data_IF_150610759371
#
_entry.id   IF_150610759371
#
_cell.length_a   1.000
_cell.length_b   1.000
_cell.length_c   1.000
_cell.angle_alpha   90.00
_cell.angle_beta   90.00
_cell.angle_gamma   90.00
#
_symmetry.space_group_name_H-M   'P 1'
#
loop_
_entity.id
_entity.type
_entity.pdbx_description
1 polymer ?
#
# COMPACT_ATOMS: atom_id res chain seq x y z
N UNK A 1 -2.46 -9.83 -14.97
CA UNK A 1 -0.88 -9.83 -15.21
C UNK A 1 0.02 -10.18 -13.74
N UNK A 2 0.63 -11.07 -13.46
CA UNK A 2 0.72 -11.14 -11.94
C UNK A 2 2.40 -10.50 -12.24
N UNK A 3 2.15 -9.69 -10.70
CA UNK A 3 2.96 -8.96 -10.59
C UNK A 3 4.05 -8.87 -8.82
N UNK A 4 5.12 -9.07 -9.17
CA UNK A 4 6.02 -9.34 -7.80
C UNK A 4 7.11 -8.76 -7.61
N UNK A 5 7.44 -8.25 -6.55
CA UNK A 5 8.46 -7.33 -6.12
C UNK A 5 9.10 -7.86 -4.77
N UNK A 6 9.95 -8.67 -5.18
CA UNK A 6 10.65 -9.39 -3.85
C UNK A 6 12.34 -8.73 -2.91
N UNK A 7 11.81 -8.72 -2.31
CA UNK A 7 12.66 -7.84 -1.23
C UNK A 7 13.38 -8.61 0.01
N UNK A 8 14.42 -8.07 0.47
CA UNK A 8 15.47 -9.11 1.86
C UNK A 8 13.83 -9.73 2.36
N UNK A 9 13.05 -9.12 3.19
CA UNK A 9 11.90 -9.86 4.13
C UNK A 9 10.51 -10.07 3.26
N UNK A 10 10.42 -9.09 2.40
CA UNK A 10 9.12 -8.96 1.66
C UNK A 10 8.67 -9.86 0.38
N UNK A 11 7.96 -10.24 0.05
CA UNK A 11 7.03 -10.67 -1.43
C UNK A 11 5.94 -9.43 -1.83
N UNK A 12 6.04 -8.33 -2.89
CA UNK A 12 4.98 -7.80 -2.76
C UNK A 12 4.75 -8.34 -4.44
N UNK A 13 2.93 -8.52 -4.12
CA UNK A 13 2.52 -9.80 -5.10
C UNK A 13 1.26 -8.82 -5.34
N UNK A 14 0.85 -9.50 -6.84
CA UNK A 14 -0.69 -8.96 -7.01
C UNK A 14 -1.34 -9.79 -5.98
N UNK A 15 -2.67 -9.37 -5.54
CA UNK A 15 -3.87 -10.17 -4.89
C UNK A 15 -3.99 -10.91 -4.96
N UNK A 16 -4.38 -12.06 -4.43
CA UNK A 16 -4.91 -13.41 -4.37
C UNK A 16 -6.42 -13.38 -3.63
N UNK A 17 -7.01 -14.28 -4.12
CA UNK A 17 -8.38 -14.34 -3.67
C UNK A 17 -8.21 -14.76 -2.15
N UNK A 18 -7.13 -15.60 -1.66
CA UNK A 18 -6.80 -15.91 -0.54
C UNK A 18 -6.41 -14.77 0.56
N UNK A 19 -6.00 -13.69 -0.07
CA UNK A 19 -5.90 -12.57 0.76
C UNK A 19 -7.05 -11.71 1.44
N UNK A 20 -7.96 -11.75 0.60
CA UNK A 20 -9.15 -11.50 1.41
C UNK A 20 -9.65 -10.89 2.29
N UNK A 21 -9.57 -12.42 3.57
CA UNK A 21 -9.59 -12.01 5.20
C UNK A 21 -8.75 -11.18 5.72
N UNK A 22 -7.32 -11.36 5.52
CA UNK A 22 -6.38 -10.26 5.86
C UNK A 22 -6.55 -9.47 5.63
N UNK A 23 -7.14 -8.54 4.34
CA UNK A 23 -7.32 -7.77 4.18
C UNK A 23 -8.65 -6.67 4.63
N UNK A 24 -9.19 -7.43 4.66
CA UNK A 24 -10.69 -7.30 5.43
C UNK A 24 -10.59 -6.86 7.04
N UNK A 25 -10.10 -8.16 7.63
CA UNK A 25 -9.10 -7.79 9.13
C UNK A 25 -8.72 -6.58 8.98
N UNK A 26 -7.66 -5.80 8.45
CA UNK A 26 -7.21 -4.99 8.25
C UNK A 26 -7.89 -3.57 8.28
N UNK A 27 -8.74 -3.61 7.08
CA UNK A 27 -9.60 -2.27 7.10
C UNK A 27 -10.69 -2.35 8.25
N UNK A 28 -10.93 -3.55 8.82
CA UNK A 28 -11.84 -3.32 10.21
C UNK A 28 -10.87 -3.26 11.68
N UNK A 29 -10.01 -3.05 11.56
CA UNK A 29 -9.34 -2.57 12.56
C UNK A 29 -9.05 -1.15 13.04
N UNK A 30 -9.91 -0.82 14.20
CA UNK A 30 -9.73 0.79 14.31
C UNK A 30 -8.49 1.74 14.53
N UNK A 31 -7.49 1.13 14.63
CA UNK A 31 -5.91 1.18 14.92
C UNK A 31 -5.61 1.87 13.02
N UNK A 32 -6.49 0.95 12.50
CA UNK A 32 -5.84 1.19 11.04
C UNK A 32 -6.63 2.07 10.52
N UNK A 33 -7.70 2.14 10.64
CA UNK A 33 -9.29 2.71 9.83
C UNK A 33 -8.64 4.54 10.32
N UNK A 34 -8.44 4.83 11.27
CA UNK A 34 -7.78 6.12 11.87
C UNK A 34 -7.03 6.75 10.81
N UNK A 35 -5.94 5.62 10.34
CA UNK A 35 -4.73 6.87 9.60
C UNK A 35 -5.37 6.45 7.87
N UNK A 36 -6.36 5.76 7.69
CA UNK A 36 -6.94 5.66 6.10
C UNK A 36 -7.74 7.14 5.77
N UNK A 37 -7.93 6.90 4.59
CA UNK A 37 -9.04 8.01 3.98
C UNK A 37 -10.30 7.29 3.73
N UNK A 38 -10.61 6.44 4.90
CA UNK A 38 -11.89 5.86 4.99
C UNK A 38 -12.63 5.92 6.53
N UNK A 39 -13.97 6.14 6.23
CA UNK A 39 -14.98 6.18 7.29
C UNK A 39 -14.97 4.74 8.22
N UNK A 40 -15.46 4.95 9.38
CA UNK A 40 -15.20 4.22 10.28
C UNK A 40 -16.70 3.12 9.70
N UNK A 41 -15.93 1.54 9.48
CA UNK A 41 -16.87 0.41 8.98
C UNK A 41 -17.03 -0.74 9.65
N UNK A 42 -17.47 -1.64 10.08
CA UNK A 42 -18.09 -2.90 10.72
C UNK A 42 -17.42 -3.92 9.66
N UNK A 43 -17.20 -5.28 10.73
CA UNK A 43 -16.53 -6.55 9.78
C UNK A 43 -17.00 -6.83 8.31
N UNK A 44 -18.76 -6.79 8.32
CA UNK A 44 -19.51 -7.47 7.00
C UNK A 44 -19.16 -5.46 5.74
N UNK A 45 -18.91 -4.28 6.09
CA UNK A 45 -18.68 -3.64 5.18
C UNK A 45 -17.00 -3.59 5.10
N UNK A 46 -15.78 -3.68 5.84
CA UNK A 46 -15.02 -3.87 5.31
C UNK A 46 -14.45 -5.22 4.97
N UNK A 47 -15.37 -5.96 4.65
CA UNK A 47 -15.03 -7.14 3.68
C UNK A 47 -15.11 -7.06 2.14
N UNK A 48 -16.47 -6.37 2.58
CA UNK A 48 -17.36 -5.38 1.06
C UNK A 48 -15.91 -4.57 0.02
N UNK A 49 -15.40 -3.63 0.85
CA UNK A 49 -14.51 -2.68 0.71
C UNK A 49 -12.81 -3.20 0.38
N UNK A 50 -12.72 -4.82 1.06
CA UNK A 50 -11.19 -5.12 0.47
C UNK A 50 -11.76 -6.05 -0.92
N UNK A 51 -12.86 -6.67 -0.83
CA UNK A 51 -12.83 -7.27 -2.43
C UNK A 51 -12.86 -6.11 -3.32
N UNK A 52 -14.00 -4.87 -3.14
CA UNK A 52 -13.65 -3.84 -4.25
C UNK A 52 -12.07 -3.16 -4.39
N UNK A 53 -11.21 -3.51 -3.02
CA UNK A 53 -10.01 -3.07 -3.48
C UNK A 53 -9.15 -4.23 -4.24
N UNK A 54 -9.50 -5.04 -3.81
CA UNK A 54 -8.52 -6.08 -5.02
C UNK A 54 -9.30 -6.02 -6.16
N UNK A 55 -10.43 -5.91 -6.82
CA UNK A 55 -10.61 -5.71 -8.05
C UNK A 55 -9.62 -4.70 -8.84
N UNK A 56 -10.09 -3.17 -7.95
CA UNK A 56 -9.84 -1.81 -8.36
C UNK A 56 -8.26 -2.08 -8.38
N UNK A 57 -7.58 -2.96 -7.58
CA UNK A 57 -5.76 -3.04 -7.89
C UNK A 57 -5.74 -3.76 -8.98
N UNK A 58 -6.51 -4.67 -9.68
CA UNK A 58 -5.96 -5.73 -10.41
C UNK A 58 -6.56 -5.00 -11.80
N UNK A 59 -7.67 -3.54 -11.55
CA UNK A 59 -7.93 -3.01 -12.64
C UNK A 59 -6.59 -1.78 -12.74
N UNK A 60 -6.29 -1.18 -12.11
CA UNK A 60 -5.62 -0.46 -11.94
C UNK A 60 -3.70 -0.98 -12.65
N UNK A 61 -3.11 -2.58 -12.69
CA UNK A 61 -2.43 -2.83 -12.75
C UNK A 61 -2.65 -3.05 -14.16
N UNK A 62 -3.91 -3.65 -15.13
CA UNK A 62 -4.62 -4.34 -15.95
C UNK A 62 -3.99 -2.40 -16.98
N UNK A 63 -4.53 -1.48 -16.54
CA UNK A 63 -5.32 -0.23 -17.67
C UNK A 63 -3.88 0.49 -17.21
N UNK A 64 -3.60 0.73 -15.87
CA UNK A 64 -2.49 1.86 -16.19
C UNK A 64 -1.14 1.53 -15.94
N UNK A 65 -0.60 0.21 -15.85
CA UNK A 65 0.45 -0.32 -15.70
C UNK A 65 1.20 0.00 -14.08
N UNK A 66 0.02 0.11 -13.38
CA UNK A 66 0.96 0.30 -11.89
C UNK A 66 -0.25 0.63 -10.88
N UNK A 67 -0.64 -0.82 -9.92
CA UNK A 67 -1.69 -0.58 -8.60
C UNK A 67 -0.86 -0.80 -7.42
N UNK A 68 -1.54 -1.52 -6.75
CA UNK A 68 -1.43 -1.66 -5.24
C UNK A 68 -0.95 -3.45 -4.92
N UNK A 69 -0.63 -3.70 -4.35
CA UNK A 69 0.09 -5.08 -4.13
C UNK A 69 0.07 -5.71 -2.47
N UNK A 70 -0.14 -6.95 -2.96
CA UNK A 70 -0.14 -7.40 -1.57
C UNK A 70 1.09 -7.42 -0.64
N UNK A 71 1.44 -6.99 0.88
CA UNK A 71 2.86 -7.63 1.27
C UNK A 71 3.09 -8.78 2.02
N UNK A 72 3.15 -9.36 1.75
CA UNK A 72 3.48 -10.96 2.54
C UNK A 72 5.42 -11.13 3.24
N UNK A 73 5.25 -11.44 4.12
CA UNK A 73 6.55 -11.63 4.64
C UNK A 73 6.68 -12.72 4.00
N UNK A 74 8.65 -12.88 3.89
CA UNK A 74 9.04 -14.38 3.34
C UNK A 74 9.43 -14.84 4.34
N UNK A 75 9.22 -15.99 4.39
CA UNK A 75 9.34 -17.19 5.33
C UNK A 75 9.10 -18.70 4.69
N UNK A 76 10.70 -19.29 5.20
CA UNK A 76 11.20 -20.31 4.79
C UNK A 76 10.16 -21.53 4.86
N UNK A 77 9.15 -21.48 5.85
CA UNK A 77 8.37 -22.35 6.48
C UNK A 77 6.68 -22.11 6.61
N UNK A 78 6.27 -22.44 5.47
CA UNK A 78 4.55 -22.76 4.90
C UNK A 78 3.78 -21.28 4.22
N UNK A 79 2.90 -21.40 4.73
CA UNK A 79 1.82 -20.47 3.96
C UNK A 79 1.94 -19.48 4.90
N UNK A 80 2.46 -17.75 4.66
CA UNK A 80 2.14 -16.80 5.33
C UNK A 80 1.52 -15.59 4.75
N UNK A 81 0.38 -15.09 5.51
CA UNK A 81 -0.53 -14.42 5.59
C UNK A 81 -0.34 -13.27 4.74
N UNK A 82 -1.22 -12.37 3.89
CA UNK A 82 -0.78 -10.90 3.91
C UNK A 82 -0.87 -10.28 4.98
N UNK A 83 0.14 -9.18 5.22
CA UNK A 83 0.19 -8.03 6.38
C UNK A 83 -0.08 -6.86 6.16
N UNK A 84 -0.54 -6.65 4.96
CA UNK A 84 -0.73 -5.20 4.30
C UNK A 84 -0.84 -4.94 3.11
N UNK A 85 -0.96 -3.90 2.69
CA UNK A 85 -0.78 -3.25 1.09
C UNK A 85 0.43 -2.39 0.85
N UNK A 86 0.89 -2.13 -0.50
CA UNK A 86 2.21 -1.08 -0.73
C UNK A 86 1.69 -0.91 -2.11
N UNK A 87 1.79 -0.07 -2.68
CA UNK A 87 1.53 0.26 -4.06
C UNK A 87 1.46 1.54 -5.00
N UNK A 88 1.66 1.88 -6.25
CA UNK A 88 1.75 3.41 -6.55
C UNK A 88 0.03 3.05 -7.45
N UNK A 89 -0.59 4.27 -7.07
CA UNK A 89 -2.07 4.84 -7.88
C UNK A 89 -1.83 5.65 -8.42
N UNK A 90 -3.00 5.80 -10.15
CA UNK A 90 -3.05 6.63 -10.23
C UNK A 90 -3.99 8.19 -9.66
N UNK A 91 -3.23 9.63 -9.62
CA UNK A 91 -4.14 10.67 -9.46
C UNK A 91 -4.83 11.17 -10.32
N UNK A 92 -6.32 11.03 -10.36
CA UNK A 92 -7.15 11.20 -11.42
C UNK A 92 -6.82 12.93 -11.65
N UNK A 93 -6.46 13.47 -11.48
CA UNK A 93 -6.42 15.23 -11.37
C UNK A 93 -5.11 15.49 -11.74
N UNK A 94 -4.08 14.68 -11.89
CA UNK A 94 -2.53 14.50 -11.85
C UNK A 94 -2.31 13.68 -13.42
N UNK A 95 -2.11 13.89 -14.47
CA UNK A 95 -1.48 12.74 -15.15
C UNK A 95 -0.59 12.14 -15.15
N UNK A 96 0.08 13.17 -14.62
CA UNK A 96 1.97 12.82 -15.02
C UNK A 96 2.61 12.20 -13.74
N UNK A 97 1.46 12.09 -12.79
CA UNK A 97 2.13 12.20 -11.20
C UNK A 97 1.45 10.51 -10.01
N UNK A 98 2.01 9.87 -9.44
CA UNK A 98 1.30 8.70 -9.18
C UNK A 98 1.43 8.98 -7.57
N UNK A 99 0.67 7.97 -6.77
CA UNK A 99 0.39 8.22 -5.23
C UNK A 99 1.11 6.94 -4.46
N UNK A 100 1.84 6.82 -3.68
CA UNK A 100 1.79 6.08 -3.19
C UNK A 100 1.60 6.07 -1.89
N UNK A 101 0.86 4.49 -1.77
CA UNK A 101 -0.37 4.10 -0.84
C UNK A 101 -0.10 2.66 0.20
N UNK A 102 0.03 2.80 1.47
CA UNK A 102 0.64 1.75 2.10
C UNK A 102 0.04 1.52 3.60
N UNK A 103 -0.67 0.69 3.85
CA UNK A 103 -0.86 0.50 5.53
C UNK A 103 -0.63 -1.12 5.52
N UNK A 104 -0.10 -1.28 6.95
CA UNK A 104 0.34 -2.68 7.33
C UNK A 104 -0.53 -2.94 9.07
N UNK A 105 -1.17 -4.37 9.15
CA UNK A 105 -2.04 -4.96 10.30
C UNK A 105 -0.93 -4.11 11.56
N UNK A 106 -1.79 -3.89 12.82
CA UNK A 106 -1.16 -3.28 14.14
C UNK A 106 0.05 -4.18 14.10
N UNK A 107 -0.07 -5.42 14.08
CA UNK A 107 1.24 -6.11 14.58
C UNK A 107 2.53 -6.33 14.30
N UNK A 108 2.54 -5.67 13.15
CA UNK A 108 3.76 -5.93 11.99
C UNK A 108 4.40 -4.10 12.28
N UNK A 109 3.70 -3.51 13.07
CA UNK A 109 4.53 -2.20 13.00
C UNK A 109 5.71 -1.95 13.77
N UNK A 110 6.26 -1.04 13.64
CA UNK A 110 7.28 -0.77 14.44
C UNK A 110 9.04 -1.92 14.27
N UNK A 111 8.59 -2.54 12.68
CA UNK A 111 9.38 -3.55 12.24
C UNK A 111 10.23 -3.08 11.21
N UNK A 112 10.08 -2.17 10.43
CA UNK A 112 10.99 -1.71 9.24
C UNK A 112 10.14 -1.99 7.79
N UNK A 113 9.04 -2.83 8.08
CA UNK A 113 8.32 -3.32 6.82
C UNK A 113 8.13 -2.29 6.04
N UNK A 114 6.78 -1.28 6.50
CA UNK A 114 6.69 -0.03 5.58
C UNK A 114 7.42 0.19 5.27
N UNK A 115 8.89 0.85 5.25
CA UNK A 115 10.10 1.45 4.62
C UNK A 115 10.65 0.51 3.79
N UNK A 116 10.75 -0.92 3.96
CA UNK A 116 11.24 -1.67 2.90
C UNK A 116 10.35 -1.82 1.79
N UNK A 117 9.05 -1.86 1.86
CA UNK A 117 8.06 -2.39 1.00
C UNK A 117 7.68 -0.94 0.20
N UNK A 118 7.60 0.03 1.01
CA UNK A 118 7.43 1.70 0.27
C UNK A 118 9.05 2.14 -0.94
N UNK A 119 10.11 1.88 -0.43
CA UNK A 119 11.48 1.64 -0.79
C UNK A 119 11.51 1.23 -2.35
N UNK A 120 10.97 -0.36 -2.14
CA UNK A 120 10.99 -1.39 -2.94
C UNK A 120 9.44 -0.79 -4.03
N UNK A 121 8.55 -0.46 -4.33
CA UNK A 121 8.29 0.24 -4.57
C UNK A 121 8.03 1.45 -5.42
N UNK A 122 8.67 2.66 -4.81
CA UNK A 122 9.51 3.68 -5.17
C UNK A 122 10.65 3.15 -6.73
N UNK A 123 11.22 2.76 -6.23
CA UNK A 123 12.14 1.91 -7.29
C UNK A 123 11.82 1.64 -8.14
N UNK A 124 11.11 0.64 -7.86
CA UNK A 124 9.90 -0.15 -9.25
C UNK A 124 9.41 0.96 -9.86
N UNK A 125 8.71 1.84 -9.26
CA UNK A 125 8.29 3.02 -9.82
C UNK A 125 8.86 4.09 -10.90
N UNK A 126 10.63 4.26 -10.25
CA UNK A 126 11.01 5.13 -11.57
C UNK A 126 11.87 3.97 -12.55
N UNK A 127 12.18 3.19 -12.20
CA UNK A 127 12.97 2.42 -13.30
C UNK A 127 11.63 2.05 -13.96
N UNK A 128 9.94 1.98 -13.95
CA UNK A 128 8.94 1.42 -15.05
C UNK A 128 7.78 2.00 -14.90
N UNK A 129 7.64 3.22 -14.55
CA UNK A 129 6.84 4.10 -15.04
C UNK A 129 7.62 5.78 -15.90
N UNK A 130 6.48 6.27 -16.63
CA UNK A 130 7.06 7.51 -17.76
C UNK A 130 5.94 8.77 -16.79
N UNK A 131 6.71 8.61 -15.16
CA UNK A 131 5.80 9.78 -14.34
C UNK A 131 7.25 10.98 -14.12
N UNK A 132 6.43 12.06 -13.95
CA UNK A 132 7.06 13.37 -13.39
C UNK A 132 7.46 12.75 -12.13
N UNK A 133 6.75 12.77 -11.38
CA UNK A 133 6.69 12.40 -9.55
C UNK A 133 5.86 11.61 -9.12
N UNK A 134 6.40 10.97 -7.72
CA UNK A 134 5.53 10.04 -7.24
C UNK A 134 5.34 10.92 -5.52
N UNK A 135 4.21 10.80 -5.64
CA UNK A 135 3.46 11.84 -4.25
C UNK A 135 2.92 10.36 -2.88
N UNK A 136 3.04 11.04 -1.68
CA UNK A 136 2.62 10.50 -1.05
C UNK A 136 2.01 11.52 -0.09
N UNK A 137 0.86 11.43 0.42
CA UNK A 137 0.24 12.13 1.23
C UNK A 137 -0.30 11.39 2.73
N UNK A 138 -0.29 11.93 4.11
CA UNK A 138 -0.20 11.86 5.24
C UNK A 138 -0.38 13.00 5.69
N UNK A 139 -1.72 12.50 7.11
CA UNK A 139 -1.80 14.04 8.34
C UNK A 139 -0.12 14.35 9.01
N UNK A 140 -0.58 15.63 9.39
CA UNK A 140 0.29 16.26 9.89
C UNK A 140 1.17 15.63 11.36
N UNK A 141 -0.21 14.62 11.96
CA UNK A 141 0.12 14.13 13.25
C UNK A 141 0.21 12.71 12.95
N UNK A 142 0.66 11.92 12.14
CA UNK A 142 0.79 11.05 11.65
C UNK A 142 2.32 10.44 11.22
N UNK A 143 2.78 10.56 12.71
CA UNK A 143 4.47 10.90 12.61
C UNK A 143 5.02 9.30 12.10
N UNK A 144 4.64 8.45 12.22
CA UNK A 144 4.91 6.90 11.64
C UNK A 144 4.87 6.92 10.14
N UNK A 145 4.11 7.09 9.86
CA UNK A 145 4.05 7.61 8.24
C UNK A 145 4.79 8.58 7.47
N UNK A 146 4.42 9.39 8.36
CA UNK A 146 6.24 10.93 7.50
C UNK A 146 7.35 9.99 7.71
N UNK A 147 8.08 9.22 9.09
CA UNK A 147 9.08 8.63 8.65
C UNK A 147 9.25 7.81 7.94
N UNK A 148 8.26 6.65 7.49
CA UNK A 148 8.53 5.49 6.74
C UNK A 148 8.64 6.68 5.10
N UNK A 149 7.86 7.41 4.92
CA UNK A 149 8.27 8.70 3.81
C UNK A 149 9.73 9.24 3.56
N UNK A 150 10.12 9.41 4.46
CA UNK A 150 11.49 10.23 4.54
C UNK A 150 12.59 8.81 4.43
N UNK A 151 12.25 7.94 5.25
CA UNK A 151 13.21 6.88 5.45
C UNK A 151 13.65 6.25 3.66
N UNK A 152 12.18 6.38 2.97
CA UNK A 152 12.22 5.69 1.73
C UNK A 152 12.85 6.62 0.44
N UNK A 153 13.31 7.89 1.28
CA UNK A 153 14.00 9.06 0.67
C UNK A 153 13.26 10.06 -0.27
N UNK A 154 11.68 9.98 0.24
CA UNK A 154 10.69 11.04 -0.23
C UNK A 154 11.27 12.54 0.67
N UNK A 155 10.62 13.41 -0.14
CA UNK A 155 10.95 14.68 1.15
C UNK A 155 9.78 15.90 0.97
N UNK A 156 9.17 16.47 2.31
CA UNK A 156 7.99 17.22 2.49
C UNK A 156 8.15 18.16 1.15
N UNK A 157 6.91 18.41 1.11
CA UNK A 157 6.71 19.17 -0.05
C UNK A 157 6.02 20.26 0.29
N UNK A 158 4.76 20.68 0.92
CA UNK A 158 3.86 21.46 1.21
C UNK A 158 2.68 20.63 2.23
N UNK A 159 2.08 21.81 2.73
CA UNK A 159 0.29 20.89 2.87
C UNK A 159 -0.61 21.05 2.26
N UNK A 160 -1.77 20.38 2.17
CA UNK A 160 -2.78 20.50 1.10
C UNK A 160 -3.98 19.47 1.92
N UNK A 161 -5.45 20.73 1.38
CA UNK A 161 -6.49 20.01 1.30
C UNK A 161 -7.34 19.15 0.68
N UNK A 162 -6.54 17.97 1.14
CA UNK A 162 -7.39 16.57 0.02
C UNK A 162 -7.58 15.33 1.00
#
# INVERSE_FOLDING_TARGET
MDMEIVTARLSLRSFLDEDLPALADLFADGAVQQHLAVGPMGPSGAREFAATFIRNSHDEWREGGCGVLSVVPRSGDGEVEAIGFCGLRQLPDRISAVELVYALGQGHWGQGFATEAARAVLEWGIDNLTVREILAFTRPDHIASRRVMEKAGMSFQSETDR
#
